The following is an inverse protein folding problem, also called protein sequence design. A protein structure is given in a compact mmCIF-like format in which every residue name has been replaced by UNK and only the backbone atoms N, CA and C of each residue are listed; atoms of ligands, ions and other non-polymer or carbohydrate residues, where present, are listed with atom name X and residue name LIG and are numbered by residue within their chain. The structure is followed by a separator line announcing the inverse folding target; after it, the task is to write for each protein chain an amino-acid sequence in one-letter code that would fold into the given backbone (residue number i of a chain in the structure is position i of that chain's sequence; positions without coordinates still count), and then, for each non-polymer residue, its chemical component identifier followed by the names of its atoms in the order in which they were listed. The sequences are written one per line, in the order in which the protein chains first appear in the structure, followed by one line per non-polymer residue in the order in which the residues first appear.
data_IF_170040919104
#
_entry.id   IF_170040919104
#
_cell.length_a   1.000
_cell.length_b   1.000
_cell.length_c   1.000
_cell.angle_alpha   90.00
_cell.angle_beta   90.00
_cell.angle_gamma   90.00
#
_symmetry.space_group_name_H-M   'P 1'
#
loop_
_entity.id
_entity.type
_entity.pdbx_description
1 polymer ?
#
# COMPACT_ATOMS: atom_id res chain seq x y z
N UNK A 1 -11.72 -1.37 3.79
CA UNK A 1 -10.96 -0.20 3.79
C UNK A 1 -10.59 0.86 4.93
N UNK A 2 -11.39 1.56 5.64
CA UNK A 2 -10.22 2.15 7.27
C UNK A 2 -10.39 1.16 8.11
N UNK A 3 -11.19 0.61 8.34
CA UNK A 3 -10.61 -0.83 9.42
C UNK A 3 -9.85 -1.69 8.94
N UNK A 4 -9.75 -2.06 7.96
CA UNK A 4 -8.70 -3.12 7.38
C UNK A 4 -7.12 -2.49 7.14
N UNK A 5 -7.20 -1.38 7.33
CA UNK A 5 -6.01 -0.57 6.60
C UNK A 5 -4.88 -0.32 8.22
N UNK A 6 -6.44 -0.25 9.62
CA UNK A 6 -5.65 -0.57 10.65
C UNK A 6 -5.26 -2.12 11.50
N UNK A 7 -6.16 -2.61 10.54
CA UNK A 7 -5.64 -4.32 10.95
C UNK A 7 -3.85 -4.64 10.69
N UNK A 8 -4.57 -4.19 8.82
CA UNK A 8 -3.02 -4.48 8.11
C UNK A 8 -1.58 -3.59 9.11
N UNK A 9 -1.94 -2.71 9.66
CA UNK A 9 -0.64 -1.87 9.87
C UNK A 9 -0.85 -2.54 11.59
N UNK A 10 -1.88 -2.77 12.20
CA UNK A 10 -1.52 -3.45 14.11
C UNK A 10 -0.96 -5.19 13.53
N UNK A 11 -1.29 -5.37 12.27
CA UNK A 11 -0.69 -6.87 12.38
C UNK A 11 0.98 -6.24 11.91
N UNK A 12 1.32 -5.68 11.20
CA UNK A 12 2.88 -5.55 10.59
C UNK A 12 3.99 -4.89 11.84
N UNK A 13 3.23 -4.18 12.67
CA UNK A 13 3.53 -4.17 13.68
C UNK A 13 3.97 -5.08 14.43
N UNK A 14 2.76 -5.99 15.18
CA UNK A 14 3.15 -7.17 15.37
C UNK A 14 4.39 -8.03 14.99
N UNK A 15 4.48 -8.39 13.55
CA UNK A 15 5.58 -9.37 13.17
C UNK A 15 6.31 -8.76 12.76
N UNK A 16 6.70 -7.35 12.81
CA UNK A 16 8.18 -6.30 12.94
C UNK A 16 9.01 -6.74 14.57
N UNK A 17 8.29 -6.53 15.55
CA UNK A 17 8.22 -6.46 16.84
C UNK A 17 8.40 -8.40 17.24
N UNK A 18 7.47 -9.59 16.60
CA UNK A 18 8.03 -10.63 16.96
C UNK A 18 9.46 -10.97 16.62
N UNK A 19 9.69 -11.10 15.36
CA UNK A 19 10.25 -10.98 14.41
C UNK A 19 11.87 -10.10 14.66
N UNK A 20 11.56 -9.16 15.20
CA UNK A 20 13.18 -8.14 16.10
C UNK A 20 13.88 -7.33 14.28
N UNK A 21 12.47 -7.05 13.66
CA UNK A 21 12.71 -6.23 12.51
C UNK A 21 12.44 -4.48 12.82
N UNK A 22 13.39 -4.07 12.63
CA UNK A 22 13.27 -1.88 12.74
C UNK A 22 12.31 -1.80 11.34
N UNK A 23 11.85 -0.95 11.85
CA UNK A 23 11.25 -0.20 10.67
C UNK A 23 12.08 0.56 10.10
N UNK A 24 11.72 1.13 9.03
CA UNK A 24 12.52 2.06 8.37
C UNK A 24 12.93 3.64 8.99
N UNK A 25 13.89 4.32 9.04
CA UNK A 25 14.13 5.36 9.89
C UNK A 25 13.84 6.19 8.98
N UNK A 26 12.51 6.37 7.87
CA UNK A 26 11.94 7.30 7.14
C UNK A 26 10.78 7.19 7.29
N UNK A 27 9.67 6.11 8.02
CA UNK A 27 8.65 6.24 8.98
C UNK A 27 8.05 7.82 9.09
N UNK A 28 8.87 8.84 9.84
CA UNK A 28 8.23 9.85 10.10
C UNK A 28 8.14 10.88 8.97
N UNK A 29 8.90 10.80 7.71
CA UNK A 29 9.14 11.11 6.75
C UNK A 29 7.74 10.75 6.05
N UNK A 30 7.24 9.63 5.75
CA UNK A 30 6.53 8.98 5.15
C UNK A 30 5.15 8.98 5.84
N UNK A 31 5.08 8.89 7.03
CA UNK A 31 3.84 9.50 7.72
C UNK A 31 3.08 10.96 7.04
N UNK A 32 3.69 12.00 7.22
CA UNK A 32 3.78 13.33 6.71
C UNK A 32 3.22 13.07 5.23
N UNK A 33 3.95 12.35 4.26
CA UNK A 33 3.96 12.47 2.99
C UNK A 33 2.56 11.93 2.79
N UNK A 34 2.13 10.64 3.45
CA UNK A 34 0.93 10.31 2.94
C UNK A 34 0.07 10.88 3.81
N UNK A 35 -0.23 11.48 4.95
CA UNK A 35 -1.40 12.64 5.03
C UNK A 35 -1.36 13.53 4.23
N UNK A 36 -0.29 14.47 3.86
CA UNK A 36 -0.19 15.43 2.91
C UNK A 36 -0.49 15.34 1.57
N UNK A 37 -0.17 14.01 1.05
CA UNK A 37 -1.20 13.59 -0.32
C UNK A 37 -2.72 13.13 -0.22
N UNK A 38 -3.12 12.70 1.21
CA UNK A 38 -4.53 12.06 1.00
C UNK A 38 -5.20 13.29 1.18
N UNK A 39 -4.97 14.57 1.95
CA UNK A 39 -5.37 15.86 2.24
C UNK A 39 -5.37 16.37 0.96
N UNK A 40 -4.18 16.66 -0.28
CA UNK A 40 -4.16 17.55 -0.94
C UNK A 40 -5.33 16.83 -2.07
N UNK A 41 -5.16 15.34 -2.13
CA UNK A 41 -6.21 14.65 -3.14
C UNK A 41 -7.95 14.86 -2.86
N UNK A 42 -8.11 14.99 -1.79
CA UNK A 42 -9.01 15.25 -0.93
C UNK A 42 -10.07 16.75 -1.39
N UNK A 43 -8.67 17.23 -1.05
CA UNK A 43 -9.47 18.56 -1.41
C UNK A 43 -9.36 18.96 -2.95
N UNK A 44 -8.83 18.56 -3.36
CA UNK A 44 -9.33 17.86 -5.42
C UNK A 44 -10.21 17.59 -5.43
N UNK A 45 -11.24 16.78 -4.91
CA UNK A 45 -12.90 16.10 -4.84
C UNK A 45 -12.58 14.53 -4.67
N UNK A 46 -13.68 14.28 -4.58
CA UNK A 46 -14.21 12.83 -4.34
C UNK A 46 -13.13 12.05 -5.35
N UNK A 47 -13.38 12.14 -6.46
CA UNK A 47 -12.71 11.49 -7.58
C UNK A 47 -11.58 11.51 -7.74
N UNK A 48 -10.47 12.58 -7.53
CA UNK A 48 -9.54 12.49 -7.26
C UNK A 48 -8.56 12.16 -5.93
N UNK A 49 -9.76 11.53 -4.92
CA UNK A 49 -9.32 11.09 -3.57
C UNK A 49 -9.36 9.66 -4.00
N UNK A 50 -10.30 9.19 -4.16
CA UNK A 50 -10.17 7.86 -4.76
C UNK A 50 -9.11 7.31 -6.36
N UNK A 51 -8.64 8.16 -7.09
CA UNK A 51 -8.10 7.72 -8.01
C UNK A 51 -6.76 8.03 -7.22
N UNK A 52 -6.93 8.25 -6.13
CA UNK A 52 -5.07 8.11 -5.22
C UNK A 52 -5.56 6.98 -4.26
N UNK A 53 -6.17 6.42 -3.91
CA UNK A 53 -6.84 4.97 -3.70
C UNK A 53 -6.08 3.99 -4.50
N UNK A 54 -7.25 4.07 -5.97
CA UNK A 54 -6.47 3.12 -6.94
C UNK A 54 -5.47 2.98 -7.13
N UNK A 55 -4.36 4.27 -7.40
CA UNK A 55 -3.15 4.41 -7.64
C UNK A 55 -1.97 3.89 -6.65
N UNK A 56 -2.63 4.27 -4.93
CA UNK A 56 -2.00 3.47 -4.07
C UNK A 56 -1.73 1.90 -3.98
N UNK A 57 -3.05 1.76 -3.63
CA UNK A 57 -3.49 0.18 -3.94
C UNK A 57 -2.69 -1.21 -4.76
N UNK A 58 -2.76 -0.24 -6.45
CA UNK A 58 -2.22 -0.94 -7.32
C UNK A 58 -0.63 -1.10 -7.16
N UNK A 59 0.30 -0.35 -6.49
CA UNK A 59 1.45 -0.47 -6.26
C UNK A 59 1.40 -1.26 -5.11
N UNK A 60 0.51 -1.31 -3.75
CA UNK A 60 0.61 -1.78 -2.42
C UNK A 60 0.25 -3.57 -3.01
N UNK A 61 -0.63 -3.69 -4.11
CA UNK A 61 -0.88 -5.19 -4.11
C UNK A 61 0.64 -5.48 -5.30
N UNK A 62 0.74 -5.09 -5.81
CA UNK A 62 2.14 -5.33 -6.71
C UNK A 62 3.06 -5.91 -6.06
N UNK A 63 3.66 -5.05 -4.48
CA UNK A 63 4.43 -5.12 -3.82
C UNK A 63 4.39 -6.51 -2.88
N UNK A 64 3.13 -6.60 -2.72
CA UNK A 64 2.34 -8.01 -1.42
C UNK A 64 2.83 -9.23 -2.48
N UNK A 65 2.52 -8.97 -4.02
CA UNK A 65 2.18 -9.92 -5.26
C UNK A 65 3.98 -10.40 -4.59
N UNK A 66 5.01 -9.43 -4.99
CA UNK A 66 6.47 -9.36 -4.36
C UNK A 66 7.01 -10.44 -3.23
N UNK A 67 6.61 -9.50 -2.72
CA UNK A 67 7.20 -10.70 -0.92
C UNK A 67 6.51 -12.27 -1.44
N UNK A 68 5.10 -12.38 -1.59
CA UNK A 68 4.61 -13.35 -2.09
C UNK A 68 5.20 -14.49 -2.56
N UNK A 69 6.27 -14.05 -3.84
CA UNK A 69 7.12 -14.67 -4.46
C UNK A 69 8.51 -14.96 -3.70
N UNK A 70 8.64 -13.95 -3.58
CA UNK A 70 10.25 -14.37 -2.37
C UNK A 70 9.95 -15.34 -1.13
N UNK A 71 8.61 -15.30 -0.35
CA UNK A 71 8.66 -16.19 0.49
C UNK A 71 8.77 -17.38 -0.12
N UNK A 72 7.55 -17.82 -1.46
CA UNK A 72 7.47 -18.97 -1.75
C UNK A 72 8.74 -19.75 -2.00
N UNK A 73 9.42 -18.79 -2.79
CA UNK A 73 10.95 -19.26 -3.51
C UNK A 73 11.95 -19.29 -2.50
N UNK A 74 12.05 -18.60 -0.90
CA UNK A 74 12.42 -19.03 -0.08
C UNK A 74 12.12 -20.55 0.51
N UNK A 75 11.28 -20.52 1.63
CA UNK A 75 10.45 -21.49 2.09
C UNK A 75 8.94 -21.54 2.53
N UNK A 76 8.05 -21.94 1.89
CA UNK A 76 6.54 -21.60 1.95
C UNK A 76 6.02 -22.37 3.09
N UNK A 77 6.50 -23.11 3.63
CA UNK A 77 5.98 -24.09 4.75
C UNK A 77 6.50 -23.29 5.81
N UNK A 78 7.87 -22.60 6.08
CA UNK A 78 8.38 -22.68 6.94
C UNK A 78 7.75 -21.08 7.18
N UNK A 79 7.17 -20.61 6.34
CA UNK A 79 7.10 -18.87 6.41
C UNK A 79 5.34 -18.80 6.36
N UNK A 80 4.30 -19.89 6.60
CA UNK A 80 2.85 -20.21 6.30
C UNK A 80 2.03 -19.23 6.45
N UNK A 81 2.54 -18.86 7.99
CA UNK A 81 1.94 -17.61 8.27
C UNK A 81 1.44 -16.19 7.70
N UNK A 82 3.12 -15.57 7.63
CA UNK A 82 3.28 -14.87 6.96
C UNK A 82 2.37 -14.80 5.44
N UNK A 83 3.15 -15.52 5.06
CA UNK A 83 2.54 -16.24 3.23
C UNK A 83 0.94 -15.83 3.71
N UNK A 84 -0.26 -16.55 4.30
CA UNK A 84 -1.46 -16.50 3.96
C UNK A 84 -1.68 -14.98 4.70
N UNK A 85 -1.07 -14.42 5.48
CA UNK A 85 -0.89 -12.60 6.23
C UNK A 85 -1.10 -12.11 4.87
N UNK A 86 -0.19 -12.17 4.27
CA UNK A 86 0.44 -11.11 2.87
C UNK A 86 -0.30 -11.22 1.70
N UNK A 87 -0.85 -12.55 1.50
CA UNK A 87 -1.79 -12.90 0.27
C UNK A 87 -3.39 -12.60 0.62
N UNK A 88 -3.90 -12.67 2.29
CA UNK A 88 -4.84 -12.03 3.08
C UNK A 88 -4.85 -10.61 2.61
N UNK A 89 -3.64 -9.74 2.97
CA UNK A 89 -3.82 -8.34 1.93
C UNK A 89 -4.08 -7.83 1.13
N UNK A 90 -2.79 -8.81 0.15
CA UNK A 90 -3.21 -8.24 -1.16
C UNK A 90 -4.36 -8.21 -1.63
N UNK A 91 -5.55 -9.05 -1.32
CA UNK A 91 -6.64 -9.98 -2.06
C UNK A 91 -7.52 -8.68 -1.38
N UNK A 92 -7.11 -7.67 -0.38
CA UNK A 92 -7.95 -6.90 0.37
C UNK A 92 -7.61 -5.18 -0.75
N UNK A 93 -5.98 -4.88 -0.43
CA UNK A 93 -5.80 -4.06 -1.53
C UNK A 93 -6.64 -4.09 -2.64
N UNK A 94 -6.86 -5.68 -3.82
CA UNK A 94 -7.53 -5.55 -5.00
C UNK A 94 -8.50 -5.23 -4.54
N UNK A 95 -9.15 -5.26 -3.65
CA UNK A 95 -10.67 -5.01 -3.47
C UNK A 95 -10.86 -3.76 -3.59
N UNK A 96 -9.79 -2.81 -2.37
CA UNK A 96 -9.92 -1.36 -2.25
C UNK A 96 -9.88 -0.81 -3.13
N UNK A 97 -8.93 -0.95 -4.41
CA UNK A 97 -8.65 -0.65 -5.60
C UNK A 97 -9.50 -0.93 -6.48
N UNK A 98 -10.67 -2.00 -6.53
CA UNK A 98 -11.86 -1.87 -7.40
C UNK A 98 -12.81 -0.94 -6.74
N UNK A 99 -13.07 -1.01 -5.36
CA UNK A 99 -14.16 0.03 -4.57
C UNK A 99 -13.60 1.72 -5.19
N UNK A 100 -12.56 1.98 -5.69
CA UNK A 100 -11.93 2.67 -5.98
C UNK A 100 -12.53 3.49 -7.54
N UNK A 101 -11.97 2.40 -8.09
CA UNK A 101 -12.93 2.18 -9.26
C UNK A 101 -14.03 2.55 -9.52
N UNK A 102 -15.16 1.85 -8.91
CA UNK A 102 -16.80 1.88 -8.60
C UNK A 102 -17.12 2.96 -8.20
N UNK A 103 -16.33 4.00 -7.42
CA UNK A 103 -16.54 5.18 -6.74
C UNK A 103 -15.53 6.79 -7.92
N UNK A 104 -15.79 6.28 -9.14
CA UNK A 104 -15.02 7.54 -10.76
C UNK A 104 -14.01 7.58 -10.13
N UNK A 105 -12.98 6.97 -9.78
CA UNK A 105 -11.71 7.40 -9.56
C UNK A 105 -10.86 7.82 -11.04
N UNK A 106 -11.66 7.43 -11.96
CA UNK A 106 -11.31 7.43 -13.48
C UNK A 106 -11.59 8.97 -13.99
N UNK A 107 -12.57 9.37 -13.22
CA UNK A 107 -13.44 10.46 -13.96
C UNK A 107 -12.91 11.73 -12.87
N UNK A 108 -11.43 11.67 -12.32
CA UNK A 108 -10.56 12.39 -11.68
C UNK A 108 -9.73 13.69 -12.25
N UNK A 109 -9.84 14.91 -12.31
CA UNK A 109 -9.19 15.41 -13.61
C UNK A 109 -7.53 15.22 -13.25
N UNK A 110 -7.02 14.93 -15.12
CA UNK A 110 -5.86 14.35 -15.22
C UNK A 110 -5.67 13.09 -14.24
N UNK A 111 -6.69 12.09 -14.15
CA UNK A 111 -6.45 10.78 -13.75
C UNK A 111 -5.03 9.98 -14.08
N UNK A 112 -4.71 10.21 -15.30
CA UNK A 112 -4.10 9.36 -15.89
C UNK A 112 -2.36 9.93 -15.78
N UNK A 113 -2.16 11.47 -15.41
CA UNK A 113 -0.83 11.51 -15.07
C UNK A 113 -0.98 11.78 -13.21
N UNK A 114 -2.09 11.77 -12.43
CA UNK A 114 -1.81 12.17 -10.98
C UNK A 114 -2.33 10.47 -10.53
N UNK A 115 -2.67 9.46 -11.29
CA UNK A 115 -2.13 8.03 -11.18
C UNK A 115 -0.43 7.47 -11.38
N UNK A 116 -0.42 8.12 -12.13
CA UNK A 116 1.30 7.62 -12.49
C UNK A 116 2.36 8.56 -11.71
N UNK A 117 1.71 9.69 -11.53
CA UNK A 117 2.77 10.36 -10.17
C UNK A 117 3.15 9.55 -8.99
N UNK A 118 1.49 9.83 -8.54
CA UNK A 118 1.52 9.36 -7.63
C UNK A 118 1.89 7.49 -7.46
N UNK A 119 1.97 6.41 -8.05
CA UNK A 119 2.62 5.35 -8.60
C UNK A 119 4.09 5.33 -8.47
N UNK A 120 4.51 6.16 -9.41
CA UNK A 120 6.20 6.44 -9.18
C UNK A 120 6.75 6.70 -7.94
N UNK A 121 5.71 8.06 -7.12
CA UNK A 121 5.87 7.88 -5.34
C UNK A 121 6.16 6.98 -4.79
N UNK A 122 5.04 6.10 -4.87
CA UNK A 122 4.89 5.04 -3.74
C UNK A 122 6.36 3.94 -3.90
N UNK A 123 6.23 3.15 -5.60
CA UNK A 123 7.32 2.03 -5.78
C UNK A 123 8.52 3.24 -6.15
N UNK A 124 8.97 4.52 -5.64
CA UNK A 124 10.32 4.86 -4.67
C UNK A 124 10.65 5.60 -2.94
N UNK A 125 8.96 5.53 -2.78
CA UNK A 125 9.12 5.06 -1.46
C UNK A 125 9.70 4.05 -0.83
N UNK A 126 8.69 2.50 -1.29
CA UNK A 126 8.78 1.36 -1.35
C UNK A 126 10.35 1.39 -1.15
N UNK A 127 11.31 1.37 -2.20
CA UNK A 127 12.46 0.84 -2.28
C UNK A 127 13.67 2.04 -1.69
N UNK A 128 13.20 3.14 -1.12
CA UNK A 128 14.14 3.69 -0.31
C UNK A 128 13.84 2.99 1.13
N UNK A 129 12.92 2.89 1.12
CA UNK A 129 12.60 2.09 2.56
C UNK A 129 13.30 0.97 2.97
N UNK A 130 12.85 0.08 1.67
CA UNK A 130 13.74 -1.21 1.97
C UNK A 130 15.11 -1.39 2.49
N UNK A 131 15.89 -0.25 2.16
CA UNK A 131 17.03 -0.46 2.39
C UNK A 131 17.77 0.79 3.16
N UNK A 132 16.83 1.58 4.11
CA UNK A 132 17.32 2.50 5.24
C UNK A 132 16.48 2.11 6.75
#
# INVERSE_FOLDING_TARGET
MWEEEKEHRAKFEQLMADNRVRPTALLPLWNIAGFALGAATALMGKEAAMACTVAVEDVIGDHYNSQIREIVEDDPEKHKDLLETVKKFRDEELHHHDIGLEHDAEKAPFYNVLSQAIKIGCKGAIWVSERI
#
